data_IF_664260827498
#
_entry.id   IF_664260827498
#
_cell.length_a   1.000
_cell.length_b   1.000
_cell.length_c   1.000
_cell.angle_alpha   90.00
_cell.angle_beta   90.00
_cell.angle_gamma   90.00
#
_symmetry.space_group_name_H-M   'P 1'
#
loop_
_entity.id
_entity.type
_entity.pdbx_description
1 polymer ?
#
# COMPACT_ATOMS: atom_id res chain seq x y z
N UNK A 1 1.63 -4.52 -3.04
CA UNK A 1 0.40 -4.51 -2.31
C UNK A 1 1.28 -3.44 -1.08
N UNK A 2 0.65 -2.01 -1.11
CA UNK A 2 1.55 -1.40 0.16
C UNK A 2 0.90 -1.20 0.98
N UNK A 3 -0.18 -1.69 1.16
CA UNK A 3 -1.29 -1.10 2.30
C UNK A 3 -0.69 -2.18 3.41
N UNK A 4 -0.41 -3.08 3.69
CA UNK A 4 0.02 -3.72 4.91
C UNK A 4 1.24 -3.16 5.74
N UNK A 5 2.41 -2.92 5.08
CA UNK A 5 3.25 -1.81 5.02
C UNK A 5 3.14 -0.04 5.93
N UNK A 6 2.12 0.29 5.33
CA UNK A 6 1.72 1.40 5.70
C UNK A 6 0.73 1.60 7.01
N UNK A 7 0.17 -0.25 6.90
CA UNK A 7 -0.64 -0.24 8.60
C UNK A 7 -0.09 -0.33 9.71
N UNK A 8 1.41 -1.08 9.33
CA UNK A 8 2.38 -1.42 9.95
C UNK A 8 3.10 -0.06 10.56
N UNK A 9 3.41 0.57 9.85
CA UNK A 9 3.99 2.10 10.36
C UNK A 9 3.21 2.68 11.31
N UNK A 10 2.01 3.02 10.77
CA UNK A 10 1.28 3.87 12.02
C UNK A 10 1.02 2.87 13.10
N UNK A 11 0.50 1.30 13.28
CA UNK A 11 0.67 0.36 14.36
C UNK A 11 1.26 0.86 15.43
N UNK A 12 3.10 0.95 14.73
CA UNK A 12 4.33 0.88 15.41
C UNK A 12 4.47 1.98 15.96
N UNK A 13 4.08 3.30 15.93
CA UNK A 13 3.47 4.59 16.21
C UNK A 13 3.16 4.50 17.80
N UNK A 14 2.08 4.24 18.13
CA UNK A 14 0.97 4.19 18.91
C UNK A 14 1.87 3.59 20.10
N UNK A 15 3.12 2.60 20.07
CA UNK A 15 3.70 2.58 21.62
C UNK A 15 4.53 3.61 21.77
N UNK A 16 4.94 4.13 21.13
CA UNK A 16 5.59 5.79 21.11
C UNK A 16 4.87 6.95 21.79
N UNK A 17 3.77 6.83 21.53
CA UNK A 17 2.89 8.08 21.90
C UNK A 17 2.54 7.75 23.73
N UNK A 18 2.15 6.39 23.89
CA UNK A 18 2.07 5.85 25.11
C UNK A 18 3.47 6.17 26.26
N UNK A 19 4.23 5.79 25.78
CA UNK A 19 5.51 6.34 26.04
C UNK A 19 5.83 7.72 26.53
N UNK A 20 5.10 8.24 25.17
CA UNK A 20 5.75 10.03 25.30
C UNK A 20 4.75 10.58 26.31
N UNK A 21 3.70 10.18 26.18
CA UNK A 21 2.02 10.45 27.65
C UNK A 21 2.77 10.50 28.83
N UNK A 22 3.17 8.92 29.14
CA UNK A 22 3.35 8.77 30.09
C UNK A 22 5.05 9.36 30.59
N UNK A 23 5.78 9.75 30.21
CA UNK A 23 6.85 10.59 30.14
C UNK A 23 6.74 11.82 30.77
N UNK A 24 5.64 12.65 29.52
CA UNK A 24 5.27 14.05 30.04
C UNK A 24 4.24 14.30 31.42
N UNK A 25 3.51 13.33 31.71
CA UNK A 25 3.23 13.56 32.67
C UNK A 25 3.97 13.31 33.75
N UNK A 26 4.71 12.08 33.68
CA UNK A 26 5.92 12.22 35.06
C UNK A 26 6.67 13.20 35.29
N UNK A 27 7.07 13.68 34.43
CA UNK A 27 7.63 15.01 34.54
C UNK A 27 7.19 16.56 34.72
N UNK A 28 5.68 16.57 34.39
CA UNK A 28 5.17 17.30 34.85
C UNK A 28 4.23 17.69 36.37
N UNK A 29 4.60 16.16 37.04
CA UNK A 29 4.08 15.83 38.10
C UNK A 29 5.83 16.06 39.01
N UNK A 30 6.64 15.69 38.37
CA UNK A 30 7.85 15.98 38.72
C UNK A 30 8.04 17.32 39.38
N UNK A 31 7.67 18.47 38.64
CA UNK A 31 7.67 20.07 38.50
C UNK A 31 7.30 20.49 39.50
N UNK A 32 5.75 20.10 39.38
CA UNK A 32 4.96 20.70 40.56
C UNK A 32 5.32 20.12 41.70
N UNK A 33 5.99 18.70 42.30
CA UNK A 33 5.80 18.34 43.50
C UNK A 33 7.44 18.64 43.73
N UNK A 34 8.17 19.47 42.84
CA UNK A 34 9.63 20.04 43.66
C UNK A 34 9.64 21.37 43.33
N UNK A 35 8.32 22.03 43.30
CA UNK A 35 8.33 23.59 42.98
C UNK A 35 8.68 23.93 44.80
N UNK A 36 9.09 25.01 44.87
CA UNK A 36 8.84 25.70 46.04
C UNK A 36 7.59 26.24 46.94
N UNK A 37 6.99 26.78 45.98
CA UNK A 37 6.00 26.90 46.36
C UNK A 37 4.71 26.10 46.03
N UNK A 38 4.24 24.51 46.95
CA UNK A 38 3.34 23.76 46.65
C UNK A 38 2.34 24.31 46.22
N UNK A 39 1.97 25.35 47.02
CA UNK A 39 0.35 25.95 46.66
C UNK A 39 0.17 26.73 45.30
N UNK A 40 1.34 27.23 44.39
CA UNK A 40 1.51 27.44 43.05
C UNK A 40 1.96 26.44 42.04
N UNK A 41 1.21 25.69 42.02
CA UNK A 41 1.49 24.36 41.23
C UNK A 41 -0.20 24.17 40.69
N UNK A 42 0.09 23.74 39.40
CA UNK A 42 -1.43 22.84 38.84
C UNK A 42 -1.84 22.29 39.35
N UNK A 43 -1.75 21.64 40.16
CA UNK A 43 -1.96 19.99 40.93
C UNK A 43 -2.66 20.48 41.94
N UNK A 44 -1.93 21.81 43.09
CA UNK A 44 -2.77 22.32 43.73
C UNK A 44 -3.91 23.49 43.81
N UNK A 45 -3.80 23.61 42.36
CA UNK A 45 -5.27 24.26 42.02
C UNK A 45 -6.13 23.76 41.71
N UNK A 46 -5.96 22.37 41.41
CA UNK A 46 -7.18 20.80 41.24
C UNK A 46 -7.06 20.49 42.16
N UNK A 47 -6.10 20.25 43.50
CA UNK A 47 -6.60 19.32 44.47
C UNK A 47 -6.24 19.68 45.85
N UNK A 48 -6.06 21.13 45.71
CA UNK A 48 -5.70 21.43 47.05
C UNK A 48 -3.88 21.34 47.44
N UNK A 49 -3.65 22.25 48.53
CA UNK A 49 -2.27 22.62 49.11
C UNK A 49 -1.89 21.13 49.48
N UNK A 50 -2.64 20.60 49.90
CA UNK A 50 -2.54 18.97 50.41
C UNK A 50 -2.75 17.86 49.29
N UNK A 51 -1.47 18.20 48.23
CA UNK A 51 -2.04 16.77 46.89
C UNK A 51 -0.97 15.77 47.15
N UNK A 52 -0.18 15.88 48.12
CA UNK A 52 0.51 15.12 48.60
C UNK A 52 0.16 14.08 49.73
N UNK A 53 -0.71 14.22 50.33
CA UNK A 53 -1.66 13.10 51.21
C UNK A 53 -2.43 12.19 50.17
N UNK A 54 -2.57 12.92 48.99
CA UNK A 54 -3.56 12.11 48.48
C UNK A 54 -3.05 10.83 47.95
N UNK A 55 -3.67 9.57 47.22
CA UNK A 55 -3.24 8.13 46.96
C UNK A 55 -2.40 8.38 45.73
N UNK A 56 -1.35 7.65 45.48
CA UNK A 56 -0.60 7.79 44.16
C UNK A 56 -1.29 7.56 43.02
N UNK A 57 -2.34 6.38 42.91
CA UNK A 57 -3.07 6.37 42.19
C UNK A 57 -3.87 7.31 41.73
N UNK A 58 -4.34 8.51 42.36
CA UNK A 58 -5.45 9.88 42.17
C UNK A 58 -4.28 10.77 41.17
N UNK A 59 -2.92 10.82 41.85
CA UNK A 59 -1.97 11.68 41.58
C UNK A 59 -1.49 11.34 40.23
N UNK A 60 -1.38 9.76 40.07
CA UNK A 60 -0.92 9.66 38.31
C UNK A 60 -1.81 9.38 37.69
N UNK A 61 -3.45 9.23 37.61
CA UNK A 61 -3.98 8.91 36.96
C UNK A 61 -4.15 10.82 36.21
N UNK A 62 -4.38 12.05 37.57
CA UNK A 62 -4.75 13.27 36.43
C UNK A 62 -3.59 13.75 35.95
N UNK A 63 -2.37 13.06 36.05
CA UNK A 63 -1.09 13.67 35.60
C UNK A 63 -1.25 12.49 34.34
N UNK A 64 -1.61 12.01 33.99
CA UNK A 64 -1.88 11.08 32.55
C UNK A 64 -3.00 11.90 32.16
N UNK A 65 -3.96 12.12 32.73
CA UNK A 65 -4.83 13.25 32.40
C UNK A 65 -4.43 14.12 31.42
N UNK A 66 -4.28 15.08 32.51
CA UNK A 66 -3.94 15.75 31.59
C UNK A 66 -2.86 16.08 30.56
N UNK A 67 -1.40 15.01 30.41
CA UNK A 67 -0.84 14.54 29.74
C UNK A 67 -1.85 14.29 28.02
N UNK A 68 -2.55 13.31 28.41
CA UNK A 68 -3.76 12.88 27.06
C UNK A 68 -4.20 14.11 26.76
N UNK A 69 -5.30 14.73 27.69
CA UNK A 69 -6.02 16.11 27.03
C UNK A 69 -4.78 17.48 26.79
N UNK A 70 -3.76 17.60 26.99
CA UNK A 70 -2.72 18.37 26.28
C UNK A 70 -2.51 17.40 24.82
N UNK A 71 -1.87 16.22 24.41
CA UNK A 71 -1.58 15.66 23.27
C UNK A 71 -3.07 15.37 22.57
N UNK A 72 -3.89 15.39 23.02
CA UNK A 72 -5.08 14.88 22.33
C UNK A 72 -5.90 16.66 21.59
N UNK A 73 -4.82 17.65 21.85
CA UNK A 73 -5.47 19.03 21.54
C UNK A 73 -7.03 19.51 22.32
N UNK A 74 -7.87 18.49 22.73
CA UNK A 74 -8.51 18.88 24.12
C UNK A 74 -8.62 19.89 24.56
N UNK A 75 -7.98 20.07 25.65
CA UNK A 75 -7.50 20.87 25.90
C UNK A 75 -8.43 22.22 27.34
N UNK A 76 -9.12 21.31 28.31
CA UNK A 76 -10.81 21.62 28.92
C UNK A 76 -10.54 22.75 29.66
N UNK A 77 -8.80 22.95 30.23
CA UNK A 77 -8.58 24.20 30.73
C UNK A 77 -8.78 23.96 32.41
N UNK A 78 -9.41 22.81 32.71
CA UNK A 78 -9.45 22.75 34.43
C UNK A 78 -7.92 22.50 34.68
N UNK A 79 -7.08 21.84 34.08
CA UNK A 79 -5.67 21.68 34.36
C UNK A 79 -4.45 22.54 33.54
N UNK A 80 -3.75 23.58 34.15
CA UNK A 80 -3.80 24.31 33.40
C UNK A 80 -2.22 25.02 33.89
N UNK A 81 -0.91 25.50 33.36
CA UNK A 81 0.39 26.37 33.84
C UNK A 81 0.08 27.22 34.88
N UNK A 82 0.24 27.16 35.66
CA UNK A 82 0.52 28.40 37.12
C UNK A 82 1.46 29.43 37.24
N UNK A 83 2.79 28.04 37.18
CA UNK A 83 4.42 28.72 37.07
C UNK A 83 4.64 28.99 36.36
N UNK A 84 6.07 29.71 35.72
CA UNK A 84 6.93 29.53 34.87
C UNK A 84 7.29 28.78 34.23
N UNK A 85 7.56 27.86 35.16
CA UNK A 85 8.22 26.53 34.58
C UNK A 85 7.74 25.53 34.16
N UNK A 86 6.12 25.48 34.97
CA UNK A 86 5.34 24.61 34.21
C UNK A 86 5.03 25.42 32.65
N UNK A 87 4.58 27.14 32.27
CA UNK A 87 4.23 27.20 31.07
C UNK A 87 5.37 26.46 30.31
N UNK A 88 6.85 27.04 30.30
CA UNK A 88 7.66 26.55 29.73
C UNK A 88 7.57 25.38 29.17
N UNK A 89 7.74 23.97 29.66
CA UNK A 89 7.49 23.29 30.21
C UNK A 89 6.20 22.44 28.73
N UNK A 90 5.06 22.95 29.11
CA UNK A 90 3.66 23.23 28.84
C UNK A 90 4.08 23.73 27.08
N UNK A 91 4.53 24.46 27.13
CA UNK A 91 4.71 25.21 25.92
C UNK A 91 5.58 24.40 25.22
N UNK A 92 6.91 23.52 25.31
CA UNK A 92 7.71 22.72 24.47
C UNK A 92 6.97 21.39 24.34
N UNK A 93 5.96 21.14 25.26
CA UNK A 93 5.32 20.14 24.95
C UNK A 93 4.46 19.90 24.15
N UNK A 94 3.42 21.07 23.79
CA UNK A 94 2.92 21.14 22.90
C UNK A 94 3.00 21.67 21.65
N UNK A 95 4.38 22.33 21.08
CA UNK A 95 4.93 22.44 20.13
C UNK A 95 5.48 20.63 19.82
N UNK A 96 6.12 19.62 20.35
CA UNK A 96 6.18 18.39 20.26
C UNK A 96 5.21 17.79 19.47
N UNK A 97 3.93 18.23 20.20
CA UNK A 97 2.64 17.44 20.03
C UNK A 97 2.22 17.82 18.91
N UNK A 98 2.32 19.05 18.38
CA UNK A 98 1.54 19.89 16.99
C UNK A 98 2.52 19.25 15.72
N UNK A 99 4.24 18.91 16.01
CA UNK A 99 5.15 18.09 15.31
C UNK A 99 4.29 16.80 15.08
N UNK A 100 4.16 15.71 16.10
CA UNK A 100 4.03 14.60 15.75
C UNK A 100 2.26 14.24 15.35
N UNK A 101 1.21 14.90 15.82
CA UNK A 101 0.42 15.06 14.89
C UNK A 101 0.75 14.91 13.82
N UNK A 102 1.29 16.49 13.73
CA UNK A 102 0.95 16.47 11.96
C UNK A 102 2.03 15.21 11.22
N UNK A 103 2.95 14.45 11.76
CA UNK A 103 3.84 13.23 11.06
C UNK A 103 2.79 11.86 11.33
N UNK A 104 1.88 11.91 11.97
CA UNK A 104 0.44 11.07 11.86
C UNK A 104 -0.72 11.25 10.90
N UNK A 105 -1.03 12.62 10.85
CA UNK A 105 -1.89 13.01 9.88
C UNK A 105 -0.87 12.93 8.21
N UNK A 106 0.13 13.00 8.32
CA UNK A 106 1.03 12.39 7.09
C UNK A 106 0.86 11.58 7.10
N UNK A 107 1.45 10.27 7.72
CA UNK A 107 1.24 8.63 7.50
C UNK A 107 -0.28 8.10 7.17
N UNK A 108 -1.39 9.02 7.91
CA UNK A 108 -2.60 8.43 7.33
C UNK A 108 -2.87 8.95 6.31
N UNK A 109 -2.74 9.80 5.66
CA UNK A 109 -3.35 10.67 4.14
C UNK A 109 -2.36 9.73 3.37
N UNK A 110 -0.86 9.16 3.44
CA UNK A 110 -0.29 8.24 2.30
C UNK A 110 -0.80 7.06 2.65
N UNK A 111 -1.47 6.29 3.67
CA UNK A 111 -2.19 5.13 3.73
C UNK A 111 -3.51 5.69 3.03
N UNK A 112 -4.08 6.51 2.84
CA UNK A 112 -5.74 6.41 1.81
C UNK A 112 -5.23 6.88 0.85
N UNK A 113 -4.35 7.69 0.57
CA UNK A 113 -3.75 7.78 -0.90
C UNK A 113 -3.45 6.14 -1.56
N UNK A 114 -2.61 5.42 -1.38
CA UNK A 114 -2.61 4.70 -1.83
C UNK A 114 -3.15 3.51 -1.51
N UNK A 115 -4.37 2.95 -0.75
CA UNK A 115 -5.42 2.10 -1.06
C UNK A 115 -6.06 2.77 -1.53
N UNK A 116 -6.66 4.30 -2.05
CA UNK A 116 -7.44 4.68 -2.98
C UNK A 116 -7.31 4.98 -4.58
N UNK A 117 -6.08 4.92 -4.65
CA UNK A 117 -5.11 5.40 -5.71
C UNK A 117 -5.58 4.69 -6.75
N UNK A 118 -5.38 3.77 -6.88
CA UNK A 118 -6.05 2.67 -8.24
C UNK A 118 -7.55 3.13 -8.34
N UNK A 119 -8.36 2.86 -7.65
CA UNK A 119 -9.81 3.53 -7.92
C UNK A 119 -10.05 5.35 -8.26
N UNK A 120 -9.26 5.48 -7.85
CA UNK A 120 -8.85 7.46 -8.27
C UNK A 120 -8.56 7.22 -9.88
N UNK A 121 -7.62 6.13 -10.33
CA UNK A 121 -7.02 6.50 -11.52
C UNK A 121 -8.19 6.05 -12.74
N UNK A 122 -9.07 5.21 -11.77
CA UNK A 122 -10.09 4.68 -12.80
C UNK A 122 -10.71 5.80 -12.99
N UNK A 123 -11.21 5.90 -12.15
CA UNK A 123 -12.31 7.20 -12.17
C UNK A 123 -11.93 8.46 -12.62
N UNK A 124 -10.71 8.63 -12.97
CA UNK A 124 -10.03 10.06 -13.86
C UNK A 124 -10.47 9.53 -14.80
N UNK A 125 -9.72 8.34 -15.31
CA UNK A 125 -9.53 7.73 -16.94
C UNK A 125 -11.12 7.82 -17.19
N UNK A 126 -12.40 7.33 -16.67
CA UNK A 126 -13.63 7.26 -17.20
C UNK A 126 -14.09 8.91 -17.17
N UNK A 127 -13.71 9.58 -16.23
CA UNK A 127 -13.89 11.35 -16.47
C UNK A 127 -13.74 12.01 -17.19
N UNK A 128 -12.39 11.85 -17.67
CA UNK A 128 -11.40 12.36 -19.15
C UNK A 128 -12.23 11.55 -20.42
N UNK A 129 -12.52 10.48 -19.98
CA UNK A 129 -13.12 9.99 -21.81
C UNK A 129 -14.49 10.30 -21.53
N UNK A 130 -15.55 10.07 -21.02
CA UNK A 130 -16.61 11.09 -20.72
C UNK A 130 -16.51 12.57 -20.74
N UNK A 131 -16.03 12.91 -20.46
CA UNK A 131 -15.54 14.45 -20.83
C UNK A 131 -15.48 14.83 -22.65
N UNK A 132 -14.33 13.69 -22.99
CA UNK A 132 -13.86 13.44 -24.88
C UNK A 132 -15.20 13.37 -25.04
N UNK A 133 -16.29 12.01 -24.88
CA UNK A 133 -16.89 12.16 -25.87
C UNK A 133 -18.02 12.71 -25.84
N UNK A 134 -18.42 13.50 -24.60
CA UNK A 134 -19.12 14.96 -24.42
C UNK A 134 -18.40 15.87 -25.56
N UNK A 135 -17.49 16.39 -25.68
CA UNK A 135 -16.80 17.62 -26.22
C UNK A 135 -16.96 17.11 -27.65
N UNK A 136 -16.31 16.11 -28.13
CA UNK A 136 -16.47 15.54 -29.63
C UNK A 136 -17.85 15.43 -29.97
N UNK A 137 -19.20 15.61 -29.48
CA UNK A 137 -20.32 15.15 -29.45
C UNK A 137 -20.45 13.67 -30.36
N UNK A 138 -19.88 12.62 -29.59
CA UNK A 138 -19.74 11.30 -30.11
C UNK A 138 -21.08 10.31 -30.13
N UNK A 139 -21.86 9.52 -30.97
CA UNK A 139 -23.03 8.73 -30.68
C UNK A 139 -22.91 7.89 -29.62
N UNK A 140 -23.72 8.19 -28.60
CA UNK A 140 -23.84 6.94 -27.64
C UNK A 140 -23.56 5.57 -27.32
N UNK A 141 -23.66 4.75 -28.98
CA UNK A 141 -23.55 4.01 -28.90
C UNK A 141 -21.75 4.12 -28.52
N UNK A 142 -20.86 4.28 -29.33
CA UNK A 142 -19.29 4.62 -29.41
C UNK A 142 -18.96 4.79 -27.60
N UNK A 143 -19.74 5.69 -27.14
CA UNK A 143 -19.51 6.40 -25.37
C UNK A 143 -19.79 4.81 -25.01
N UNK A 144 -20.36 4.30 -25.14
CA UNK A 144 -20.76 2.66 -24.50
C UNK A 144 -20.04 1.99 -24.62
N UNK A 145 -19.37 1.59 -25.88
CA UNK A 145 -18.54 1.09 -26.08
C UNK A 145 -16.52 1.37 -25.31
N UNK A 146 -16.61 2.07 -25.68
CA UNK A 146 -15.41 2.84 -24.38
C UNK A 146 -15.25 3.12 -23.19
N UNK A 147 -16.97 3.35 -22.85
CA UNK A 147 -16.65 3.27 -21.15
C UNK A 147 -16.36 1.82 -20.86
N UNK A 148 -17.46 1.01 -21.17
CA UNK A 148 -17.65 -0.76 -21.40
C UNK A 148 -15.95 -1.23 -21.62
N UNK A 149 -15.15 -1.14 -22.39
CA UNK A 149 -13.94 -1.53 -22.99
C UNK A 149 -13.05 -1.03 -21.24
N UNK A 150 -13.06 0.52 -21.19
CA UNK A 150 -12.15 1.02 -19.61
C UNK A 150 -12.50 0.02 -18.34
N UNK A 151 -13.86 -0.32 -18.81
CA UNK A 151 -14.21 -0.60 -17.53
C UNK A 151 -13.98 -2.54 -17.40
N UNK A 152 -14.02 -2.60 -18.21
CA UNK A 152 -13.00 -4.18 -18.98
C UNK A 152 -11.76 -4.74 -18.02
N UNK A 153 -11.22 -3.50 -19.42
CA UNK A 153 -9.67 -3.40 -19.01
C UNK A 153 -9.19 -3.53 -17.12
N UNK A 154 -10.23 -2.50 -16.46
CA UNK A 154 -9.79 -2.62 -15.20
C UNK A 154 -9.92 -3.20 -14.13
N UNK A 155 -11.14 -4.08 -15.04
CA UNK A 155 -11.61 -5.66 -13.85
C UNK A 155 -10.00 -6.68 -14.43
N UNK A 156 -9.79 -6.38 -15.55
CA UNK A 156 -9.18 -7.66 -15.77
C UNK A 156 -7.60 -7.74 -15.26
N UNK A 157 -6.71 -6.00 -15.28
CA UNK A 157 -5.83 -5.60 -14.65
C UNK A 157 -6.34 -5.85 -13.04
N UNK A 158 -7.09 -5.88 -12.40
CA UNK A 158 -6.98 -6.57 -11.00
C UNK A 158 -7.52 -7.81 -10.75
N UNK A 159 -7.95 -8.36 -11.90
CA UNK A 159 -8.28 -10.12 -11.94
C UNK A 159 -6.40 -10.34 -11.71
N UNK A 160 -6.07 -10.13 -13.13
CA UNK A 160 -4.58 -10.69 -13.52
C UNK A 160 -3.43 -10.17 -12.30
N UNK A 161 -3.85 -8.97 -11.62
CA UNK A 161 -2.71 -8.85 -10.44
C UNK A 161 -2.49 -9.77 -9.68
N UNK A 162 -3.94 -10.35 -9.27
CA UNK A 162 -4.01 -11.57 -8.17
C UNK A 162 -3.63 -12.69 -8.14
N UNK A 163 -4.28 -12.86 -9.70
CA UNK A 163 -3.21 -13.85 -10.70
C UNK A 163 -1.89 -14.22 -10.39
N UNK A 164 -1.37 -12.81 -10.69
CA UNK A 164 0.10 -12.75 -10.80
C UNK A 164 1.10 -12.99 -9.79
N UNK A 165 0.05 -12.34 -8.13
CA UNK A 165 0.95 -12.91 -7.30
C UNK A 165 0.19 -14.71 -6.90
N UNK A 166 -0.69 -15.15 -6.91
CA UNK A 166 -0.90 -16.63 -7.06
C UNK A 166 0.11 -17.29 -8.08
N UNK A 167 -0.09 -17.24 -8.82
CA UNK A 167 1.62 -17.92 -9.53
C UNK A 167 3.17 -17.82 -8.80
N UNK A 168 3.10 -16.67 -8.91
CA UNK A 168 4.57 -16.16 -7.74
C UNK A 168 4.61 -17.20 -6.89
N UNK A 169 3.48 -17.19 -5.90
CA UNK A 169 3.62 -18.26 -4.82
C UNK A 169 3.52 -19.55 -5.31
N UNK A 170 3.13 -19.86 -5.88
CA UNK A 170 2.94 -21.57 -6.64
C UNK A 170 4.37 -22.15 -6.92
N UNK A 171 5.12 -21.39 -7.80
CA UNK A 171 6.14 -21.42 -8.11
C UNK A 171 7.39 -21.19 -7.00
N UNK A 172 7.30 -20.49 -6.17
CA UNK A 172 8.25 -20.48 -4.93
C UNK A 172 8.07 -21.64 -3.98
N UNK A 173 6.70 -22.98 -4.12
CA UNK A 173 6.58 -23.74 -3.66
C UNK A 173 6.55 -25.01 -3.78
N UNK A 174 7.35 -25.00 -5.59
CA UNK A 174 7.39 -26.10 -6.32
C UNK A 174 6.65 -26.62 -6.55
N UNK A 175 5.26 -26.10 -6.86
CA UNK A 175 3.83 -26.51 -7.63
C UNK A 175 4.21 -26.51 -8.81
N UNK A 176 4.05 -27.55 -9.75
CA UNK A 176 3.35 -27.28 -10.85
C UNK A 176 2.50 -26.82 -11.24
N UNK A 177 1.93 -25.37 -11.60
CA UNK A 177 0.47 -25.07 -12.26
C UNK A 177 -0.40 -26.25 -13.01
N UNK A 178 -1.52 -26.49 -13.08
CA UNK A 178 -2.25 -27.55 -13.61
C UNK A 178 -2.72 -27.08 -14.20
N UNK A 179 -2.85 -25.36 -14.58
CA UNK A 179 -2.87 -24.54 -16.12
C UNK A 179 -2.12 -24.90 -16.82
N UNK A 180 -0.80 -24.82 -16.86
CA UNK A 180 -0.14 -25.49 -17.83
C UNK A 180 -0.05 -26.36 -18.84
N UNK A 181 -1.00 -27.65 -18.22
CA UNK A 181 -1.71 -28.37 -18.92
C UNK A 181 -3.05 -28.30 -19.81
N UNK A 182 -3.64 -27.14 -18.58
CA UNK A 182 -5.02 -26.68 -19.81
C UNK A 182 -4.48 -25.87 -20.98
N UNK A 183 -3.81 -24.93 -20.49
CA UNK A 183 -2.77 -24.09 -22.02
C UNK A 183 -2.14 -24.82 -22.92
N UNK A 184 -1.61 -25.69 -22.40
CA UNK A 184 -0.66 -26.96 -23.35
C UNK A 184 -2.03 -27.55 -24.44
N UNK A 185 -3.13 -28.17 -23.91
CA UNK A 185 -3.71 -28.72 -24.36
C UNK A 185 -4.75 -27.48 -25.41
N UNK A 186 -4.90 -26.58 -25.20
CA UNK A 186 -5.67 -25.72 -25.78
C UNK A 186 -4.84 -25.18 -26.65
N UNK A 187 -2.92 -24.98 -26.57
CA UNK A 187 -2.46 -25.01 -27.99
C UNK A 187 -2.64 -25.86 -28.81
N UNK A 188 -2.13 -27.13 -28.21
CA UNK A 188 -2.37 -28.65 -28.82
C UNK A 188 -3.87 -29.01 -30.03
N UNK A 189 -4.97 -28.73 -29.34
CA UNK A 189 -6.38 -28.38 -30.25
C UNK A 189 -6.28 -27.59 -31.28
N UNK A 190 -5.40 -26.47 -31.24
CA UNK A 190 -5.27 -25.51 -32.54
C UNK A 190 -5.03 -25.49 -33.50
N UNK A 191 -5.68 -26.00 -34.74
CA UNK A 191 -5.57 -26.42 -36.26
C UNK A 191 -4.53 -25.99 -36.69
N UNK A 192 -3.13 -24.97 -36.54
CA UNK A 192 -2.28 -24.51 -36.91
C UNK A 192 -0.90 -25.72 -36.46
N UNK A 193 -1.27 -26.51 -35.30
CA UNK A 193 -0.14 -27.42 -34.63
C UNK A 193 -0.21 -28.99 -34.42
N UNK A 194 -1.76 -29.48 -35.20
CA UNK A 194 -2.31 -30.60 -35.19
C UNK A 194 -1.42 -31.49 -36.71
N UNK A 195 -0.70 -30.53 -37.47
CA UNK A 195 -0.19 -30.90 -38.45
C UNK A 195 1.73 -31.52 -38.65
N UNK A 196 1.92 -30.83 -37.15
CA UNK A 196 3.51 -30.85 -36.78
C UNK A 196 3.93 -31.85 -35.90
N UNK A 197 3.09 -32.62 -35.60
CA UNK A 197 3.43 -34.04 -34.06
C UNK A 197 3.50 -35.33 -34.68
N UNK A 198 2.89 -35.07 -36.32
CA UNK A 198 2.96 -36.55 -36.91
C UNK A 198 4.12 -37.32 -37.33
N UNK A 199 5.47 -36.96 -37.77
CA UNK A 199 6.81 -36.43 -37.89
C UNK A 199 8.10 -36.64 -37.54
N UNK A 200 8.52 -38.18 -37.15
CA UNK A 200 9.94 -38.33 -36.61
C UNK A 200 10.34 -38.15 -35.17
N UNK A 201 10.89 -39.37 -34.69
CA UNK A 201 11.27 -39.46 -33.14
C UNK A 201 12.64 -38.01 -33.00
N UNK A 202 12.94 -37.12 -33.37
CA UNK A 202 13.91 -36.02 -33.36
C UNK A 202 12.99 -35.01 -32.65
N UNK A 203 12.00 -34.94 -32.54
CA UNK A 203 11.03 -34.32 -32.04
C UNK A 203 10.35 -33.89 -30.40
N UNK A 204 10.73 -35.04 -29.84
CA UNK A 204 10.97 -34.90 -28.46
C UNK A 204 12.14 -34.29 -27.77
N UNK A 205 12.77 -33.67 -28.23
CA UNK A 205 14.30 -32.87 -28.24
C UNK A 205 13.71 -31.50 -28.58
N UNK A 206 12.63 -31.27 -29.24
CA UNK A 206 12.16 -29.81 -29.82
C UNK A 206 10.84 -29.66 -28.90
N UNK A 207 10.15 -30.33 -27.98
CA UNK A 207 9.28 -30.27 -27.17
C UNK A 207 10.17 -30.10 -26.01
N UNK A 208 11.15 -30.78 -25.26
CA UNK A 208 12.09 -30.69 -24.36
C UNK A 208 12.70 -28.81 -24.40
N UNK A 209 13.37 -28.81 -25.66
CA UNK A 209 13.89 -27.02 -25.81
C UNK A 209 12.60 -26.33 -25.78
N UNK A 210 11.16 -26.66 -26.15
CA UNK A 210 10.13 -25.51 -26.33
C UNK A 210 9.41 -25.73 -25.07
N UNK A 211 9.47 -26.34 -23.93
CA UNK A 211 9.55 -26.44 -22.46
C UNK A 211 10.54 -25.46 -21.96
N UNK A 212 11.49 -25.99 -22.33
CA UNK A 212 12.86 -25.46 -21.42
C UNK A 212 12.81 -23.59 -22.24
N UNK A 213 12.77 -23.30 -23.09
CA UNK A 213 12.39 -21.83 -23.69
C UNK A 213 10.82 -21.54 -22.72
N UNK A 214 9.76 -22.01 -22.97
CA UNK A 214 8.75 -21.41 -22.28
C UNK A 214 8.97 -21.03 -20.83
N UNK A 215 9.46 -22.33 -19.95
CA UNK A 215 10.09 -21.96 -18.76
C UNK A 215 10.89 -21.28 -18.29
N UNK A 216 12.03 -20.72 -19.87
CA UNK A 216 12.91 -19.85 -19.22
C UNK A 216 12.13 -18.27 -19.16
N UNK A 217 11.31 -18.09 -20.51
CA UNK A 217 10.36 -16.83 -20.57
C UNK A 217 9.28 -17.09 -19.46
N UNK A 218 8.94 -17.64 -18.97
CA UNK A 218 7.77 -17.51 -17.36
C UNK A 218 8.88 -17.16 -16.54
N UNK A 219 9.82 -17.96 -16.08
CA UNK A 219 10.75 -17.15 -15.00
C UNK A 219 11.47 -15.68 -15.04
N UNK A 220 11.89 -14.74 -15.86
CA UNK A 220 12.12 -13.87 -15.77
C UNK A 220 10.64 -12.92 -16.49
N UNK A 221 10.19 -12.27 -15.72
CA UNK A 221 8.92 -11.30 -16.33
C UNK A 221 9.19 -9.94 -16.65
N UNK A 222 10.55 -9.57 -16.81
CA UNK A 222 10.67 -8.13 -16.52
C UNK A 222 11.28 -7.33 -17.80
N UNK A 223 10.73 -8.52 -18.48
CA UNK A 223 11.34 -7.85 -20.28
C UNK A 223 10.43 -7.98 -21.63
N UNK A 224 8.83 -8.44 -21.34
CA UNK A 224 7.97 -8.32 -22.48
C UNK A 224 7.10 -7.02 -22.16
N UNK A 225 8.07 -6.45 -23.09
CA UNK A 225 7.55 -4.78 -23.47
C UNK A 225 6.20 -5.21 -24.03
N UNK A 226 5.35 -4.25 -24.10
CA UNK A 226 4.19 -4.78 -24.73
C UNK A 226 3.86 -5.19 -26.12
N UNK A 227 5.00 -4.38 -27.22
CA UNK A 227 5.01 -4.10 -28.56
C UNK A 227 5.42 -5.74 -29.37
N UNK A 228 6.41 -6.64 -28.42
CA UNK A 228 6.49 -7.72 -28.73
C UNK A 228 5.45 -8.77 -29.11
N UNK A 229 4.83 -8.94 -28.10
CA UNK A 229 2.98 -9.76 -28.06
C UNK A 229 2.55 -9.56 -29.09
N UNK A 230 2.39 -8.19 -29.28
CA UNK A 230 1.57 -7.64 -30.94
C UNK A 230 2.04 -8.38 -32.30
N UNK A 231 3.86 -8.41 -32.44
CA UNK A 231 4.29 -8.89 -33.44
C UNK A 231 3.82 -10.56 -33.44
N UNK A 232 3.86 -11.29 -32.24
CA UNK A 232 3.49 -12.38 -32.47
C UNK A 232 2.03 -13.06 -32.83
N UNK A 233 1.15 -12.13 -32.37
CA UNK A 233 -0.29 -12.14 -33.21
C UNK A 233 -0.90 -12.13 -34.64
N UNK A 234 0.40 -11.28 -35.54
CA UNK A 234 0.06 -10.87 -36.68
C UNK A 234 0.14 -11.87 -37.87
N UNK A 235 -0.75 -12.75 -38.18
CA UNK A 235 -0.85 -13.98 -39.42
C UNK A 235 0.39 -13.71 -40.15
N UNK A 236 1.44 -13.46 -40.23
CA UNK A 236 2.31 -13.54 -41.33
C UNK A 236 2.77 -14.81 -41.54
N UNK A 237 3.04 -15.56 -43.06
CA UNK A 237 3.49 -16.90 -43.51
C UNK A 237 4.64 -16.62 -43.65
N UNK A 238 5.89 -16.71 -42.00
CA UNK A 238 7.05 -16.84 -41.75
C UNK A 238 7.26 -18.19 -42.26
N UNK A 239 8.06 -18.38 -42.80
CA UNK A 239 8.71 -19.90 -43.39
C UNK A 239 10.03 -20.12 -41.89
N UNK A 240 10.31 -21.76 -41.57
CA UNK A 240 10.75 -22.13 -40.69
C UNK A 240 12.18 -21.47 -40.45
N UNK A 241 12.47 -21.39 -41.32
CA UNK A 241 14.38 -20.43 -41.24
C UNK A 241 14.20 -18.85 -40.67
N UNK A 242 13.06 -17.95 -40.88
CA UNK A 242 13.27 -16.82 -40.88
C UNK A 242 12.36 -16.80 -38.42
N UNK A 243 12.26 -17.71 -38.61
CA UNK A 243 11.25 -17.76 -37.06
C UNK A 243 12.33 -17.87 -36.06
N UNK A 244 13.93 -18.46 -36.46
CA UNK A 244 15.34 -18.23 -35.71
C UNK A 244 16.04 -17.35 -35.69
N UNK A 245 15.72 -16.43 -36.62
CA UNK A 245 16.86 -15.25 -37.50
C UNK A 245 16.20 -13.91 -36.09
N UNK A 246 14.58 -14.40 -35.61
CA UNK A 246 14.32 -13.22 -34.72
C UNK A 246 14.82 -13.42 -33.48
N UNK A 247 14.85 -14.46 -33.09
CA UNK A 247 15.22 -15.11 -31.86
C UNK A 247 16.67 -14.85 -31.25
N UNK A 248 17.55 -15.14 -31.78
CA UNK A 248 19.19 -14.89 -31.53
C UNK A 248 19.53 -13.00 -32.15
N UNK A 249 19.28 -12.41 -31.39
CA UNK A 249 20.55 -11.17 -31.56
C UNK A 249 20.49 -10.84 -29.48
N UNK A 250 20.84 -11.62 -28.92
CA UNK A 250 21.27 -11.15 -27.73
C UNK A 250 23.36 -11.27 -28.02
N UNK A 251 23.49 -9.73 -28.47
CA UNK A 251 25.18 -9.62 -27.66
C UNK A 251 24.64 -9.19 -26.11
#
# INVERSE_FOLDING_TARGET
>A
MALPGLVLDIISTIPSELFAVHCAGYFYYRIAAKYHDPGRTWLSDSMGDNFHEQTLSIRYVTSIYWSITTLTTVGYGNLHPVNTQEMIFDTFYMLFNLGFTAYLIGNMKNLVVHGTSRTRIFRDTIQAASSFAKRNQLPSRLQDQMLAHLCLKYRTDSEGLLGHHAWAASIQLGYEPHWIHFFLNRFNNTLHFRGFIKVSPSHQQLRYKFEVQLKNCLSHPMFLQETDMKNWMQPRRIGASEFWRYGCNFR
#
